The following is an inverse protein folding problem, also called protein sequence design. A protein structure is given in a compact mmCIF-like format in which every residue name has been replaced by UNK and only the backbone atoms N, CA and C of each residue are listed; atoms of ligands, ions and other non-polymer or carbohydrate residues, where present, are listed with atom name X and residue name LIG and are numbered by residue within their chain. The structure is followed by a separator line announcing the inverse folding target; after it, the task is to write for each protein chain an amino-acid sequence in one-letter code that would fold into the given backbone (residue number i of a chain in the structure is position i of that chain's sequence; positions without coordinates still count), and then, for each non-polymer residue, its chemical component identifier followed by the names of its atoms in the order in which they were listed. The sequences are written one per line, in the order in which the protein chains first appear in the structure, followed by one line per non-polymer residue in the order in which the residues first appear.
data_IF_663982388538
#
_entry.id   IF_663982388538
#
_cell.length_a   1.000
_cell.length_b   1.000
_cell.length_c   1.000
_cell.angle_alpha   90.00
_cell.angle_beta   90.00
_cell.angle_gamma   90.00
#
_symmetry.space_group_name_H-M   'P 1'
#
loop_
_entity.id
_entity.type
_entity.pdbx_description
1 polymer ?
#
# COMPACT_ATOMS: atom_id res chain seq x y z
N UNK A 1 116.28 -7.99 39.30
CA UNK A 1 115.70 -9.00 38.34
C UNK A 1 114.47 -9.01 37.56
N UNK A 2 114.34 -8.83 36.71
CA UNK A 2 113.51 -8.66 35.78
C UNK A 2 112.53 -10.07 35.07
N UNK A 3 111.48 -9.63 35.08
CA UNK A 3 110.59 -10.56 34.23
C UNK A 3 109.84 -11.61 34.87
N UNK A 4 108.63 -11.86 34.62
CA UNK A 4 107.58 -11.58 33.76
C UNK A 4 106.04 -12.20 34.11
N UNK A 5 104.93 -11.07 33.63
CA UNK A 5 103.73 -11.32 32.94
C UNK A 5 103.04 -12.81 33.30
N UNK A 6 102.12 -12.89 33.65
CA UNK A 6 100.24 -11.87 32.96
C UNK A 6 99.18 -12.75 33.82
N UNK A 7 97.50 -12.00 33.82
CA UNK A 7 96.79 -11.70 34.02
C UNK A 7 95.60 -12.42 34.43
N UNK A 8 94.55 -12.85 35.08
CA UNK A 8 93.68 -12.89 34.98
C UNK A 8 92.14 -12.25 35.46
N UNK A 9 91.67 -11.47 34.90
CA UNK A 9 90.21 -10.55 35.27
C UNK A 9 89.63 -11.20 35.53
N UNK A 10 88.87 -11.74 36.64
CA UNK A 10 87.13 -10.99 36.69
C UNK A 10 86.56 -9.93 37.80
N UNK A 11 86.13 -9.07 37.67
CA UNK A 11 85.97 -7.90 38.17
C UNK A 11 84.70 -8.41 38.95
N UNK A 12 84.56 -7.73 40.22
CA UNK A 12 83.61 -7.45 41.17
C UNK A 12 83.30 -6.38 41.51
N UNK A 13 82.22 -6.16 40.78
CA UNK A 13 81.67 -4.43 41.08
C UNK A 13 80.52 -4.66 41.46
N UNK A 14 80.50 -3.51 42.84
CA UNK A 14 79.22 -3.21 43.81
C UNK A 14 78.26 -2.75 43.08
N UNK A 15 76.91 -2.81 43.89
CA UNK A 15 75.87 -2.44 42.86
C UNK A 15 75.99 -0.65 43.50
N UNK A 16 75.84 0.31 42.41
CA UNK A 16 76.01 1.73 42.48
C UNK A 16 74.05 1.76 42.30
N UNK A 17 74.16 3.17 43.56
CA UNK A 17 72.73 3.76 43.67
C UNK A 17 72.00 4.07 41.96
N UNK A 18 70.52 4.23 42.30
CA UNK A 18 70.23 4.23 40.69
C UNK A 18 69.30 5.94 40.74
N UNK A 19 69.76 6.81 40.33
CA UNK A 19 69.26 8.08 40.20
C UNK A 19 67.93 7.91 39.63
N UNK A 20 66.58 8.94 40.13
CA UNK A 20 65.01 8.84 39.51
C UNK A 20 65.28 9.08 37.65
N UNK A 21 64.14 8.25 37.43
CA UNK A 21 63.74 8.40 36.27
C UNK A 21 63.02 9.35 35.64
N UNK A 22 62.75 10.28 34.29
CA UNK A 22 62.17 10.80 34.11
C UNK A 22 60.80 11.09 34.52
N UNK A 23 59.67 11.92 34.21
CA UNK A 23 58.57 11.53 33.98
C UNK A 23 57.74 10.63 32.84
N UNK A 24 56.69 9.85 33.18
CA UNK A 24 56.11 9.50 31.81
C UNK A 24 55.65 10.59 30.49
N UNK A 25 56.07 9.94 29.52
CA UNK A 25 55.57 10.88 28.32
C UNK A 25 54.11 10.22 28.35
N UNK A 26 53.32 11.45 28.51
CA UNK A 26 52.05 11.34 28.06
C UNK A 26 51.47 10.66 26.31
N UNK A 27 51.21 9.35 26.01
CA UNK A 27 50.97 9.17 24.62
C UNK A 27 49.90 10.29 24.40
N UNK A 28 50.35 10.14 22.53
CA UNK A 28 49.47 11.16 22.19
C UNK A 28 47.99 10.76 22.07
N UNK A 29 47.23 12.08 22.60
CA UNK A 29 45.43 11.61 22.62
C UNK A 29 44.97 11.14 21.16
N UNK A 30 44.84 10.08 21.07
CA UNK A 30 43.77 9.53 19.77
C UNK A 30 42.94 10.47 19.48
N UNK A 31 42.70 10.80 18.12
CA UNK A 31 41.49 11.73 17.84
C UNK A 31 39.66 11.20 18.08
N UNK A 32 39.19 11.65 18.49
CA UNK A 32 37.95 10.68 18.68
C UNK A 32 37.83 9.90 17.08
N UNK A 33 37.56 8.79 17.43
CA UNK A 33 37.26 7.76 16.35
C UNK A 33 36.36 8.47 15.65
N UNK A 34 36.25 8.71 14.26
CA UNK A 34 35.23 9.07 13.65
C UNK A 34 33.92 8.31 13.77
N UNK A 35 32.81 8.99 14.39
CA UNK A 35 31.93 7.77 14.68
C UNK A 35 31.75 7.43 13.28
N UNK A 36 31.96 6.49 13.09
CA UNK A 36 31.27 5.44 12.14
C UNK A 36 29.73 5.90 12.43
N UNK A 37 28.88 6.17 11.63
CA UNK A 37 28.06 6.82 11.82
C UNK A 37 27.46 4.93 11.33
N UNK A 38 26.78 4.29 12.54
CA UNK A 38 26.25 2.60 12.38
C UNK A 38 25.29 2.63 11.74
N UNK A 39 25.61 1.84 10.11
CA UNK A 39 24.66 1.94 9.21
C UNK A 39 23.25 1.17 9.56
N UNK A 40 21.94 0.96 9.14
CA UNK A 40 20.63 0.52 9.49
C UNK A 40 21.80 -1.13 9.04
N UNK A 41 20.99 -1.97 10.14
CA UNK A 41 20.68 -3.32 9.92
C UNK A 41 20.35 -3.79 8.64
N UNK A 42 21.38 -4.99 7.72
CA UNK A 42 20.98 -5.62 6.71
C UNK A 42 19.44 -6.07 6.74
N UNK A 43 18.89 -6.54 7.80
CA UNK A 43 17.42 -7.13 7.68
C UNK A 43 16.31 -5.86 7.95
N UNK A 44 16.72 -4.35 8.43
CA UNK A 44 15.82 -3.73 8.26
C UNK A 44 15.88 -3.13 7.17
N UNK A 45 17.27 -3.24 6.30
CA UNK A 45 17.09 -2.63 4.84
C UNK A 45 16.19 -3.87 3.66
N UNK A 46 16.65 -4.94 3.70
CA UNK A 46 15.98 -6.10 3.40
C UNK A 46 14.68 -6.29 3.14
N UNK A 47 14.05 -5.82 4.50
CA UNK A 47 12.22 -5.88 5.01
C UNK A 47 11.91 -4.67 4.17
N UNK A 48 12.83 -3.57 4.07
CA UNK A 48 11.90 -2.45 3.77
C UNK A 48 12.07 -2.49 1.99
N UNK A 49 12.61 -2.91 1.12
CA UNK A 49 12.75 -3.31 -0.05
C UNK A 49 11.46 -4.51 -0.48
N UNK A 50 11.80 -5.22 0.90
CA UNK A 50 10.30 -6.60 0.63
C UNK A 50 9.12 -5.76 0.70
N UNK A 51 8.52 -4.55 1.47
CA UNK A 51 7.58 -3.74 1.41
C UNK A 51 7.24 -2.88 0.70
N UNK A 52 8.41 -2.45 -0.15
CA UNK A 52 8.12 -1.81 -1.58
C UNK A 52 7.80 -2.25 -2.70
N UNK A 53 8.43 -3.49 -3.03
CA UNK A 53 8.48 -4.51 -4.03
C UNK A 53 6.28 -5.23 -3.98
N UNK A 54 6.50 -5.27 -2.64
CA UNK A 54 5.42 -5.98 -2.47
C UNK A 54 3.77 -4.80 -2.74
N UNK A 55 4.36 -3.76 -2.15
CA UNK A 55 3.27 -2.13 -2.43
C UNK A 55 3.05 -2.56 -4.44
N UNK A 56 4.02 -2.40 -4.66
CA UNK A 56 4.50 -2.41 -6.46
C UNK A 56 3.23 -3.48 -6.76
N UNK A 57 3.62 -4.72 -6.56
CA UNK A 57 2.64 -5.69 -6.96
C UNK A 57 1.80 -5.77 -6.51
N UNK A 58 1.16 -5.41 -5.68
CA UNK A 58 -0.29 -5.03 -5.00
C UNK A 58 -0.97 -3.30 -5.60
N UNK A 59 -0.33 -3.00 -6.14
CA UNK A 59 -0.84 -2.02 -7.46
C UNK A 59 -0.87 -2.73 -8.37
N UNK A 60 -0.24 -2.79 -9.21
CA UNK A 60 -0.04 -3.95 -10.47
C UNK A 60 -1.18 -5.00 -10.53
N UNK A 61 -1.85 -5.38 -9.52
CA UNK A 61 -2.90 -6.73 -8.92
C UNK A 61 -4.38 -5.88 -9.01
N UNK A 62 -3.67 -4.67 -8.52
CA UNK A 62 -5.11 -3.51 -8.37
C UNK A 62 -5.40 -3.11 -9.78
N UNK A 63 -4.70 -2.44 -10.56
CA UNK A 63 -4.68 -2.17 -12.17
C UNK A 63 -5.46 -2.93 -12.79
N UNK A 64 -5.32 -4.40 -12.28
CA UNK A 64 -5.71 -5.67 -13.74
C UNK A 64 -7.14 -5.98 -12.66
N UNK A 65 -7.24 -6.02 -11.44
CA UNK A 65 -8.71 -6.51 -10.95
C UNK A 65 -9.84 -5.15 -10.83
N UNK A 66 -9.17 -3.77 -10.87
CA UNK A 66 -9.76 -2.88 -11.53
C UNK A 66 -10.29 -2.61 -13.13
N UNK A 67 -9.68 -2.98 -13.91
CA UNK A 67 -10.55 -3.30 -15.08
C UNK A 67 -11.01 -4.40 -15.65
N UNK A 68 -10.73 -5.41 -14.84
CA UNK A 68 -12.01 -6.75 -14.34
C UNK A 68 -12.87 -6.26 -14.56
N UNK A 69 -13.02 -5.50 -12.85
CA UNK A 69 -14.23 -5.15 -12.64
C UNK A 69 -15.04 -3.99 -12.89
N UNK A 70 -14.29 -3.11 -13.70
CA UNK A 70 -15.09 -2.20 -15.09
C UNK A 70 -15.64 -3.23 -16.31
N UNK A 71 -14.83 -4.09 -16.87
CA UNK A 71 -15.17 -4.93 -18.23
C UNK A 71 -16.84 -5.89 -17.38
N UNK A 72 -16.91 -6.27 -16.09
CA UNK A 72 -17.93 -6.83 -15.50
C UNK A 72 -19.85 -5.82 -15.50
N UNK A 73 -18.72 -4.61 -14.95
CA UNK A 73 -20.07 -4.01 -14.57
C UNK A 73 -20.59 -2.95 -16.11
N UNK A 74 -19.42 -3.08 -17.26
CA UNK A 74 -19.95 -2.21 -18.66
C UNK A 74 -20.89 -3.52 -19.21
N UNK A 75 -20.61 -4.88 -18.55
CA UNK A 75 -21.51 -5.77 -19.63
C UNK A 75 -22.79 -5.98 -18.34
N UNK A 76 -22.71 -5.97 -17.35
CA UNK A 76 -24.11 -5.72 -16.36
C UNK A 76 -24.73 -4.75 -17.02
N UNK A 77 -24.27 -3.82 -16.86
CA UNK A 77 -25.30 -2.21 -17.57
C UNK A 77 -25.62 -2.43 -19.00
N UNK A 78 -24.64 -2.90 -19.88
CA UNK A 78 -24.94 -3.32 -20.84
C UNK A 78 -26.56 -4.13 -21.18
N UNK A 79 -25.87 -5.64 -20.72
CA UNK A 79 -27.28 -6.17 -20.17
C UNK A 79 -28.77 -5.96 -20.30
N UNK A 80 -28.52 -5.06 -18.88
CA UNK A 80 -29.15 -4.30 -18.28
C UNK A 80 -30.09 -3.23 -19.11
N UNK A 81 -29.86 -2.57 -20.11
CA UNK A 81 -30.28 -1.51 -20.66
C UNK A 81 -30.63 -2.09 -22.61
N UNK A 82 -29.90 -3.12 -22.77
CA UNK A 82 -30.25 -3.94 -23.79
C UNK A 82 -31.60 -4.64 -23.44
N UNK A 83 -32.18 -4.97 -22.01
CA UNK A 83 -33.51 -5.47 -21.45
C UNK A 83 -34.02 -4.74 -21.62
N UNK A 84 -33.99 -3.66 -21.19
CA UNK A 84 -35.23 -2.68 -20.57
C UNK A 84 -35.36 -1.88 -22.01
N UNK A 85 -34.79 -1.75 -22.96
CA UNK A 85 -34.83 -0.97 -24.01
C UNK A 85 -35.42 -2.15 -25.54
N UNK A 86 -35.19 -3.56 -24.78
CA UNK A 86 -35.95 -4.61 -25.95
C UNK A 86 -37.63 -4.51 -26.04
N UNK A 87 -38.55 -3.83 -25.62
CA UNK A 87 -39.40 -3.44 -25.92
C UNK A 87 -39.77 -2.24 -27.40
N UNK A 88 -38.88 -1.39 -27.25
CA UNK A 88 -38.85 -0.19 -28.09
C UNK A 88 -37.98 -0.48 -29.46
N UNK A 89 -37.22 -2.02 -29.13
CA UNK A 89 -36.39 -2.46 -30.50
C UNK A 89 -37.27 -2.66 -31.87
N UNK A 90 -36.88 -2.07 -32.76
CA UNK A 90 -37.52 -2.58 -34.07
C UNK A 90 -36.94 -3.96 -34.47
N UNK A 91 -37.98 -4.78 -34.47
CA UNK A 91 -37.46 -6.35 -34.63
C UNK A 91 -37.58 -6.88 -35.87
N UNK A 92 -38.65 -5.66 -37.23
CA UNK A 92 -38.84 -6.05 -38.24
C UNK A 92 -39.55 -7.36 -38.57
N UNK A 93 -39.24 -8.19 -39.03
CA UNK A 93 -39.72 -9.56 -39.60
C UNK A 93 -40.03 -10.26 -38.44
N UNK A 94 -39.40 -10.18 -37.22
CA UNK A 94 -39.07 -10.65 -35.71
C UNK A 94 -40.17 -10.17 -34.75
N UNK A 95 -41.10 -9.48 -35.09
CA UNK A 95 -41.96 -8.68 -34.40
C UNK A 95 -43.21 -9.44 -33.99
N UNK A 96 -43.56 -10.62 -34.82
CA UNK A 96 -44.80 -11.49 -34.64
C UNK A 96 -44.00 -12.64 -33.92
N UNK A 97 -42.82 -12.70 -33.54
CA UNK A 97 -42.20 -13.47 -32.74
C UNK A 97 -41.65 -13.20 -30.80
N UNK A 98 -43.24 -12.93 -30.03
CA UNK A 98 -42.83 -12.87 -29.28
C UNK A 98 -42.00 -14.03 -28.15
N UNK A 99 -42.17 -15.21 -28.48
CA UNK A 99 -41.51 -16.25 -27.47
C UNK A 99 -39.33 -15.65 -28.18
N UNK A 100 -39.04 -15.21 -29.22
CA UNK A 100 -38.06 -15.19 -28.86
C UNK A 100 -37.44 -14.04 -28.05
N UNK A 101 -38.29 -12.75 -28.31
CA UNK A 101 -38.20 -11.53 -27.60
C UNK A 101 -38.06 -11.90 -26.00
N UNK A 102 -38.73 -12.83 -25.27
CA UNK A 102 -38.49 -13.39 -23.78
C UNK A 102 -37.45 -14.45 -23.98
N UNK A 103 -36.95 -15.31 -24.53
CA UNK A 103 -35.82 -15.88 -24.42
C UNK A 103 -34.26 -15.00 -24.26
N UNK A 104 -34.99 -14.09 -25.41
CA UNK A 104 -33.77 -12.60 -25.34
C UNK A 104 -33.66 -12.20 -24.20
N UNK A 105 -34.98 -11.37 -23.39
CA UNK A 105 -34.82 -10.96 -22.38
C UNK A 105 -33.92 -11.94 -21.13
N UNK A 106 -34.82 -12.78 -21.41
CA UNK A 106 -34.03 -14.44 -19.81
C UNK A 106 -32.67 -14.66 -20.29
N UNK A 107 -31.91 -14.36 -21.62
CA UNK A 107 -30.82 -14.56 -21.39
C UNK A 107 -30.23 -13.41 -20.88
N UNK A 108 -30.33 -12.35 -21.56
CA UNK A 108 -29.91 -11.03 -20.60
C UNK A 108 -29.82 -10.87 -19.20
N UNK A 109 -30.94 -11.12 -18.72
CA UNK A 109 -31.23 -11.16 -17.22
C UNK A 109 -29.97 -12.03 -16.64
N UNK A 110 -29.96 -13.47 -17.02
CA UNK A 110 -29.06 -14.28 -16.77
C UNK A 110 -27.59 -13.49 -17.27
N UNK A 111 -27.49 -12.83 -17.63
CA UNK A 111 -26.01 -12.06 -18.33
C UNK A 111 -26.03 -11.21 -17.03
N UNK A 112 -26.87 -10.52 -16.57
CA UNK A 112 -27.11 -9.63 -15.56
C UNK A 112 -26.62 -10.34 -14.15
N UNK A 113 -27.31 -11.49 -13.42
CA UNK A 113 -26.97 -12.11 -12.77
C UNK A 113 -25.81 -12.84 -12.54
N UNK A 114 -25.15 -13.26 -13.76
CA UNK A 114 -23.33 -13.21 -13.82
C UNK A 114 -22.35 -12.68 -13.55
N UNK A 115 -22.71 -10.84 -14.30
CA UNK A 115 -22.04 -9.90 -14.21
C UNK A 115 -21.84 -9.24 -12.62
N UNK A 116 -22.94 -9.45 -12.35
CA UNK A 116 -23.61 -8.86 -10.98
C UNK A 116 -22.58 -9.17 -9.74
N UNK A 117 -22.25 -11.01 -9.78
CA UNK A 117 -21.64 -12.25 -9.41
C UNK A 117 -20.47 -11.27 -9.14
N UNK A 118 -19.88 -11.32 -10.48
CA UNK A 118 -18.66 -11.21 -11.22
C UNK A 118 -17.68 -10.14 -10.61
N UNK A 119 -18.58 -8.80 -10.45
CA UNK A 119 -18.03 -7.78 -9.76
C UNK A 119 -18.21 -7.59 -8.60
N UNK A 120 -18.87 -8.55 -8.13
CA UNK A 120 -18.83 -8.75 -6.42
C UNK A 120 -17.43 -9.48 -6.02
N UNK A 121 -16.90 -10.14 -7.03
CA UNK A 121 -16.06 -11.22 -6.55
C UNK A 121 -14.94 -10.37 -6.58
N UNK A 122 -14.73 -10.01 -7.78
CA UNK A 122 -13.62 -8.93 -8.21
C UNK A 122 -13.52 -7.35 -7.15
N UNK A 123 -14.57 -6.90 -6.91
CA UNK A 123 -14.36 -5.85 -5.57
C UNK A 123 -14.22 -6.38 -4.82
N UNK A 124 -14.36 -7.43 -3.63
CA UNK A 124 -14.10 -8.28 -3.09
C UNK A 124 -12.24 -8.25 -3.04
N UNK A 125 -11.87 -9.02 -3.94
CA UNK A 125 -10.41 -9.19 -4.86
C UNK A 125 -9.79 -7.39 -3.92
N UNK A 126 -10.71 -6.17 -4.95
CA UNK A 126 -9.60 -5.22 -4.20
C UNK A 126 -9.80 -4.48 -3.07
N UNK A 127 -10.01 -5.31 -2.14
CA UNK A 127 -10.48 -4.30 -0.62
C UNK A 127 -9.56 -5.31 -0.02
N UNK A 128 -9.24 -6.97 -0.71
CA UNK A 128 -8.21 -7.40 -0.31
C UNK A 128 -6.50 -6.83 -0.69
N UNK A 129 -6.37 -6.35 -1.89
CA UNK A 129 -5.18 -6.05 -1.75
C UNK A 129 -4.95 -4.39 -1.56
N UNK A 130 -6.06 -3.64 -1.15
CA UNK A 130 -5.84 -2.49 0.10
C UNK A 130 -5.68 -3.01 0.79
N UNK A 131 -6.47 -3.76 1.40
CA UNK A 131 -6.03 -4.41 2.99
C UNK A 131 -4.77 -4.49 2.75
N UNK A 132 -3.71 -5.42 2.17
CA UNK A 132 -2.75 -5.94 1.88
C UNK A 132 -1.79 -5.02 1.75
N UNK A 133 -2.02 -3.99 1.28
CA UNK A 133 -1.12 -2.77 1.00
C UNK A 133 -1.09 -1.68 2.16
N UNK A 134 -2.02 -1.33 2.93
CA UNK A 134 -2.09 -1.33 4.20
C UNK A 134 -1.43 -1.70 5.60
N UNK A 135 -1.43 -3.22 5.07
CA UNK A 135 -0.44 -4.33 6.09
C UNK A 135 0.77 -3.55 6.18
N UNK A 136 1.01 -3.94 4.70
CA UNK A 136 2.81 -3.49 3.97
C UNK A 136 3.53 -2.09 4.52
N UNK A 137 2.41 -1.17 4.27
CA UNK A 137 2.94 0.25 4.42
C UNK A 137 3.23 0.14 6.00
N UNK A 138 2.47 -0.23 6.97
CA UNK A 138 2.09 -0.56 8.34
C UNK A 138 3.97 -1.32 8.86
N UNK A 139 4.39 -2.29 7.71
CA UNK A 139 5.65 -3.27 8.15
C UNK A 139 6.65 -2.59 7.80
N UNK A 140 6.93 -1.69 7.42
CA UNK A 140 8.06 -1.55 7.17
C UNK A 140 9.83 -1.04 7.99
N UNK A 141 9.16 -0.73 9.17
CA UNK A 141 9.77 -0.66 10.50
C UNK A 141 10.34 -2.49 11.27
N UNK A 142 11.53 -2.16 11.89
CA UNK A 142 12.20 -3.34 12.44
C UNK A 142 12.38 -3.30 13.87
N UNK A 143 11.87 -3.60 14.59
CA UNK A 143 12.35 -3.60 16.09
C UNK A 143 13.64 -4.88 16.54
N UNK A 144 13.94 -4.87 17.47
CA UNK A 144 14.83 -5.77 18.30
C UNK A 144 14.22 -6.32 19.36
N UNK A 145 14.36 -7.87 19.22
CA UNK A 145 13.44 -8.52 20.57
C UNK A 145 14.84 -8.35 21.48
N UNK A 146 14.52 -8.15 22.72
CA UNK A 146 15.27 -8.72 23.61
C UNK A 146 16.44 -7.70 24.27
N UNK A 147 17.68 -7.73 25.48
CA UNK A 147 18.22 -6.99 25.66
C UNK A 147 19.51 -6.84 24.69
N UNK A 148 20.39 -5.95 24.56
CA UNK A 148 21.26 -5.80 23.39
C UNK A 148 22.30 -7.11 22.60
N UNK A 149 21.92 -6.33 21.56
CA UNK A 149 22.41 -6.83 20.12
C UNK A 149 21.88 -8.75 19.95
N UNK A 150 20.24 -8.96 20.30
CA UNK A 150 19.53 -9.94 19.85
C UNK A 150 18.95 -10.04 18.52
N UNK A 151 19.06 -10.90 17.51
CA UNK A 151 18.69 -11.18 16.47
C UNK A 151 17.04 -10.38 16.26
N UNK A 152 16.90 -9.49 14.79
CA UNK A 152 15.78 -8.78 14.57
C UNK A 152 14.48 -9.69 14.57
N UNK A 153 13.75 -9.44 15.54
CA UNK A 153 11.99 -10.55 15.56
C UNK A 153 10.75 -10.02 15.51
N UNK A 154 11.05 -8.46 15.56
CA UNK A 154 9.35 -7.95 15.15
C UNK A 154 9.20 -7.03 14.36
N UNK A 155 8.57 -7.04 13.12
CA UNK A 155 7.99 -6.20 12.42
C UNK A 155 7.25 -5.75 12.82
N UNK A 156 6.87 -4.02 12.71
CA UNK A 156 5.30 -3.38 12.98
C UNK A 156 3.93 -4.01 12.40
N UNK A 157 3.41 -3.85 13.23
CA UNK A 157 1.85 -5.22 12.83
C UNK A 157 0.94 -4.20 13.30
N UNK A 158 1.16 -2.91 13.97
CA UNK A 158 0.08 -1.88 14.72
C UNK A 158 1.36 -0.74 15.15
N UNK A 159 0.52 0.34 14.93
CA UNK A 159 1.52 1.34 15.96
C UNK A 159 1.27 1.80 17.45
N UNK A 160 0.21 0.46 18.15
CA UNK A 160 0.04 1.13 19.37
C UNK A 160 0.60 -0.28 19.77
N UNK A 161 1.87 -0.77 19.35
CA UNK A 161 3.49 -1.72 19.68
C UNK A 161 4.33 -0.68 20.49
N UNK A 162 4.46 0.35 19.95
CA UNK A 162 5.09 1.82 20.31
C UNK A 162 5.31 0.98 21.80
N UNK A 163 4.49 1.52 22.52
CA UNK A 163 4.45 1.73 23.91
C UNK A 163 4.82 0.34 25.03
N UNK A 164 5.01 -0.53 24.51
CA UNK A 164 5.69 -1.74 25.34
C UNK A 164 6.92 -2.01 24.65
N UNK A 165 8.06 -1.58 24.74
CA UNK A 165 9.47 -1.86 25.19
C UNK A 165 10.74 -1.41 25.08
N UNK A 166 10.76 -0.81 25.91
CA UNK A 166 12.69 -0.28 26.19
C UNK A 166 13.40 -0.01 25.13
N UNK A 167 14.25 1.35 25.02
CA UNK A 167 15.13 1.93 24.85
C UNK A 167 15.77 1.65 23.58
N UNK A 168 16.07 2.94 22.58
CA UNK A 168 16.88 3.10 22.22
C UNK A 168 16.55 2.06 20.49
N UNK A 169 15.39 1.73 19.70
CA UNK A 169 15.28 0.87 18.21
C UNK A 169 13.90 2.33 17.81
N UNK A 170 14.24 2.86 16.91
CA UNK A 170 13.77 3.74 16.24
C UNK A 170 12.64 2.94 14.88
N UNK A 171 12.76 2.06 15.31
CA UNK A 171 12.86 0.57 14.23
C UNK A 171 13.24 1.03 12.55
N UNK A 172 14.76 1.40 12.80
CA UNK A 172 15.59 1.71 11.96
C UNK A 172 16.61 0.58 12.08
N UNK A 173 16.64 -0.47 13.01
CA UNK A 173 17.58 -1.23 13.07
C UNK A 173 18.96 -0.49 14.31
N UNK A 174 18.85 0.86 14.53
CA UNK A 174 19.60 1.91 14.83
C UNK A 174 21.06 2.10 13.92
N UNK A 175 21.05 3.39 13.68
CA UNK A 175 21.79 3.91 12.58
C UNK A 175 21.58 4.93 11.46
N UNK A 176 22.68 5.59 11.09
CA UNK A 176 22.38 6.47 9.82
C UNK A 176 21.76 5.20 8.83
N UNK A 177 21.19 6.22 7.93
CA UNK A 177 20.35 5.36 6.78
C UNK A 177 21.22 4.84 5.63
N UNK A 178 21.10 3.71 5.44
CA UNK A 178 22.30 3.35 4.10
C UNK A 178 22.03 4.03 2.88
N UNK A 179 20.85 4.42 2.62
CA UNK A 179 20.12 5.15 1.59
C UNK A 179 20.36 6.52 1.78
N UNK A 180 20.54 6.83 0.36
CA UNK A 180 21.76 8.30 0.36
C UNK A 180 20.81 9.64 0.55
N UNK A 181 19.54 9.27 0.49
CA UNK A 181 18.92 10.58 1.30
C UNK A 181 17.40 11.01 2.08
N UNK A 182 16.66 9.14 1.68
CA UNK A 182 15.63 9.22 2.69
C UNK A 182 15.65 8.72 3.81
N UNK A 183 14.95 9.17 4.76
CA UNK A 183 14.63 7.97 5.96
C UNK A 183 13.44 6.91 6.31
N UNK A 184 13.15 5.77 6.89
CA UNK A 184 12.14 5.17 6.91
C UNK A 184 11.28 6.11 7.07
N UNK A 185 11.00 7.04 7.96
CA UNK A 185 10.20 7.94 8.48
C UNK A 185 9.38 8.51 6.54
N UNK A 186 10.70 9.17 5.68
CA UNK A 186 9.54 9.10 4.26
C UNK A 186 9.81 8.29 3.33
N UNK A 187 9.98 7.07 3.80
CA UNK A 187 9.15 5.59 3.01
C UNK A 187 7.78 5.72 3.70
N UNK A 188 7.62 5.65 4.80
CA UNK A 188 6.08 5.36 5.54
C UNK A 188 5.33 6.20 4.83
N UNK A 189 5.82 7.61 4.62
CA UNK A 189 4.68 8.57 4.57
C UNK A 189 5.20 8.20 3.06
N UNK A 190 5.60 8.26 2.27
CA UNK A 190 5.65 7.92 0.81
C UNK A 190 4.17 6.37 0.30
N UNK A 191 4.48 5.64 1.54
CA UNK A 191 3.52 4.48 1.09
C UNK A 191 2.26 4.89 2.05
N UNK A 192 2.27 5.73 2.98
CA UNK A 192 0.96 6.11 3.14
C UNK A 192 -0.19 6.64 2.18
N UNK A 193 0.71 7.91 1.88
CA UNK A 193 0.59 8.54 0.41
C UNK A 193 -0.32 7.68 -0.47
N UNK A 194 0.80 6.78 -0.94
CA UNK A 194 0.23 5.76 -2.05
C UNK A 194 -1.16 4.90 -1.46
N UNK A 195 -1.12 4.55 -0.15
CA UNK A 195 -2.44 3.42 0.13
C UNK A 195 -3.36 4.51 0.58
N UNK A 196 -3.58 5.37 0.93
CA UNK A 196 -4.35 6.90 1.09
C UNK A 196 -5.22 6.94 -0.49
N UNK A 197 -4.73 7.53 -0.89
CA UNK A 197 -5.31 7.43 -2.46
C UNK A 197 -5.74 6.57 -2.78
N UNK A 198 -5.46 4.87 -3.15
CA UNK A 198 -6.14 3.87 -2.72
C UNK A 198 -7.51 3.28 -2.32
N UNK A 199 -7.01 3.96 -0.96
CA UNK A 199 -8.32 4.22 0.02
C UNK A 199 -9.42 4.59 -0.57
N UNK A 200 -9.15 5.98 -0.91
CA UNK A 200 -10.35 7.26 -1.68
C UNK A 200 -10.99 6.57 -2.74
N UNK A 201 -9.96 5.86 -3.65
CA UNK A 201 -10.40 5.39 -4.70
C UNK A 201 -11.47 4.40 -4.48
N UNK A 202 -11.01 3.67 -3.22
CA UNK A 202 -11.99 2.05 -3.17
C UNK A 202 -13.37 2.77 -2.44
N UNK A 203 -13.39 3.84 -1.63
CA UNK A 203 -14.67 3.74 -1.12
C UNK A 203 -15.82 4.21 -2.50
N UNK A 204 -15.11 5.15 -3.74
CA UNK A 204 -15.79 5.80 -3.98
C UNK A 204 -16.66 4.56 -5.06
N UNK A 205 -15.21 3.80 -4.94
CA UNK A 205 -15.94 2.05 -6.15
C UNK A 205 -16.56 1.06 -5.47
N UNK A 206 -16.59 1.20 -4.39
CA UNK A 206 -17.92 0.55 -3.53
C UNK A 206 -19.28 1.88 -3.28
N UNK A 207 -19.18 2.71 -3.58
CA UNK A 207 -20.24 2.98 -3.88
C UNK A 207 -20.95 3.06 -5.71
N UNK A 208 -19.95 3.35 -6.40
CA UNK A 208 -20.46 2.28 -7.38
C UNK A 208 -20.97 1.02 -7.56
N UNK A 209 -20.09 -0.01 -7.04
CA UNK A 209 -20.41 -1.77 -7.29
C UNK A 209 -22.00 -1.49 -6.42
N UNK A 210 -22.38 -0.57 -5.53
CA UNK A 210 -23.63 -1.06 -5.08
C UNK A 210 -24.72 -0.23 -5.93
N UNK A 211 -24.45 0.83 -6.66
CA UNK A 211 -25.66 1.62 -7.50
C UNK A 211 -25.68 0.68 -9.02
N UNK A 212 -24.52 -0.08 -9.45
CA UNK A 212 -24.62 -1.23 -10.45
C UNK A 212 -25.38 -2.52 -10.11
N UNK A 213 -25.69 -3.16 -8.31
CA UNK A 213 -26.07 -3.73 -8.41
C UNK A 213 -27.42 -3.40 -7.85
N UNK A 214 -27.72 -2.39 -7.70
CA UNK A 214 -29.19 -2.39 -7.78
C UNK A 214 -29.81 -1.30 -8.91
N UNK A 215 -29.25 -1.72 -10.26
CA UNK A 215 -29.89 -1.36 -11.35
C UNK A 215 -30.90 -2.12 -12.11
N UNK A 216 -31.66 -3.44 -11.53
CA UNK A 216 -32.22 -4.02 -11.95
C UNK A 216 -33.70 -4.15 -10.80
N UNK A 217 -33.00 -3.94 -9.46
CA UNK A 217 -33.87 -4.22 -8.24
C UNK A 217 -34.31 -2.50 -7.78
N UNK A 218 -35.44 -2.54 -8.19
CA UNK A 218 -36.04 -1.05 -7.46
C UNK A 218 -36.68 -1.47 -6.20
N UNK A 219 -36.78 -2.68 -5.50
CA UNK A 219 -37.34 -2.67 -4.43
C UNK A 219 -36.38 -2.45 -3.37
N UNK A 220 -35.77 -3.42 -3.82
CA UNK A 220 -33.90 -3.29 -2.80
C UNK A 220 -32.90 -2.98 -3.45
N UNK A 221 -33.04 -2.15 -2.89
CA UNK A 221 -32.25 -0.52 -2.61
C UNK A 221 -30.95 -1.47 -1.92
N UNK A 222 -29.72 -1.67 -1.72
CA UNK A 222 -28.57 -2.13 -0.96
C UNK A 222 -28.04 -1.11 -0.34
N UNK A 223 -28.41 -1.09 0.86
CA UNK A 223 -28.19 0.18 1.91
C UNK A 223 -26.77 0.33 1.96
N UNK A 224 -25.84 1.58 2.12
CA UNK A 224 -24.63 1.78 2.40
C UNK A 224 -24.04 0.66 3.74
N UNK A 225 -24.72 0.63 4.81
CA UNK A 225 -24.69 -0.25 6.28
C UNK A 225 -25.06 -1.54 5.83
N UNK A 226 -25.18 -1.76 4.78
CA UNK A 226 -25.21 -3.43 3.91
C UNK A 226 -24.14 -3.71 3.71
N UNK A 227 -23.33 -5.20 4.30
CA UNK A 227 -22.43 -5.94 3.69
C UNK A 227 -22.87 -6.50 2.29
N UNK A 228 -21.58 -6.19 0.95
CA UNK A 228 -21.58 -6.41 -0.61
C UNK A 228 -21.53 -7.90 0.03
N UNK A 229 -20.75 -8.82 0.34
CA UNK A 229 -20.51 -9.33 0.75
C UNK A 229 -19.57 -10.09 2.01
N UNK A 230 -20.33 -11.43 2.58
CA UNK A 230 -19.76 -11.46 3.96
C UNK A 230 -18.60 -11.41 4.51
N UNK A 231 -18.14 -10.79 5.40
CA UNK A 231 -17.08 -9.81 6.17
C UNK A 231 -16.69 -9.11 5.70
N UNK A 232 -16.79 -8.14 5.02
CA UNK A 232 -16.61 -7.32 4.27
C UNK A 232 -16.68 -5.94 5.43
N UNK A 233 -17.13 -5.60 6.63
CA UNK A 233 -17.36 -4.98 7.60
C UNK A 233 -15.92 -5.01 7.72
N UNK A 234 -15.11 -6.33 7.86
CA UNK A 234 -13.87 -6.45 8.98
C UNK A 234 -13.00 -6.14 7.98
N UNK A 235 -13.12 -6.11 6.82
CA UNK A 235 -12.09 -5.77 5.80
C UNK A 235 -12.22 -4.65 5.66
N UNK A 236 -13.07 -3.71 5.90
CA UNK A 236 -13.10 -2.30 5.45
C UNK A 236 -12.60 -1.61 6.93
N UNK A 237 -12.61 -2.20 8.14
CA UNK A 237 -12.17 -1.71 9.69
C UNK A 237 -10.77 -1.83 9.72
N UNK A 238 -9.99 -2.78 8.81
CA UNK A 238 -8.67 -3.33 8.70
C UNK A 238 -7.84 -1.73 7.87
N UNK A 239 -8.52 -1.49 7.26
CA UNK A 239 -8.45 -0.47 6.17
C UNK A 239 -8.43 0.98 6.94
N UNK A 240 -9.01 1.46 8.01
CA UNK A 240 -10.01 2.19 8.12
C UNK A 240 -10.72 3.19 7.41
N UNK A 241 -11.27 2.29 6.80
CA UNK A 241 -12.75 2.51 5.51
C UNK A 241 -14.17 2.70 6.14
N UNK A 242 -14.39 1.87 7.12
CA UNK A 242 -15.75 1.29 7.83
C UNK A 242 -15.85 2.79 7.89
N UNK A 243 -16.94 3.39 7.93
CA UNK A 243 -17.98 4.97 8.32
C UNK A 243 -19.20 4.27 8.38
N UNK A 244 -19.92 4.35 9.28
CA UNK A 244 -21.20 4.44 8.76
C UNK A 244 -22.36 5.63 8.21
N UNK A 245 -21.38 6.47 7.77
CA UNK A 245 -21.95 7.58 6.84
C UNK A 245 -21.54 6.82 5.27
N UNK A 246 -22.03 7.55 4.14
CA UNK A 246 -20.84 7.22 3.05
C UNK A 246 -20.29 8.46 2.77
N UNK A 247 -18.87 8.63 2.73
CA UNK A 247 -18.06 9.20 2.53
C UNK A 247 -18.02 9.76 1.19
N UNK A 248 -19.04 10.81 1.00
CA UNK A 248 -19.39 11.29 -0.60
C UNK A 248 -17.71 12.15 -1.11
N UNK A 249 -17.10 11.91 -2.41
CA UNK A 249 -16.36 13.05 -2.73
C UNK A 249 -16.55 14.20 -2.66
N UNK A 250 -16.43 15.08 -1.51
CA UNK A 250 -16.22 16.83 -2.06
C UNK A 250 -17.48 17.59 -2.43
N UNK A 251 -18.44 17.74 -1.31
CA UNK A 251 -19.92 17.96 -1.54
C UNK A 251 -19.41 19.61 -1.32
N UNK A 252 -19.25 20.35 -2.68
CA UNK A 252 -19.00 21.52 -3.29
C UNK A 252 -20.41 21.83 -3.81
N UNK A 253 -21.11 22.20 -3.48
CA UNK A 253 -22.75 22.71 -3.79
C UNK A 253 -22.91 22.92 -5.11
N UNK A 254 -22.75 21.45 -5.81
CA UNK A 254 -23.36 21.74 -6.98
C UNK A 254 -25.26 21.44 -6.84
N UNK A 255 -25.84 22.62 -6.94
CA UNK A 255 -27.26 23.38 -6.86
C UNK A 255 -27.54 22.64 -8.73
N UNK A 256 -27.82 21.63 -9.11
CA UNK A 256 -27.68 21.12 -10.98
C UNK A 256 -29.45 21.41 -10.90
N UNK A 257 -30.36 22.40 -11.22
CA UNK A 257 -31.09 22.55 -11.49
C UNK A 257 -31.29 22.25 -12.83
N UNK A 258 -31.59 21.13 -12.97
CA UNK A 258 -32.03 20.04 -14.16
C UNK A 258 -33.21 20.41 -14.86
N UNK A 259 -33.37 20.93 -16.27
CA UNK A 259 -34.84 21.46 -16.18
C UNK A 259 -35.42 19.86 -17.02
N UNK A 260 -37.13 19.71 -16.30
CA UNK A 260 -37.55 18.75 -16.05
C UNK A 260 -38.21 17.45 -17.81
N UNK A 261 -37.59 17.89 -18.41
CA UNK A 261 -38.17 17.53 -20.15
C UNK A 261 -36.63 16.65 -20.56
N UNK A 262 -36.37 15.60 -19.65
CA UNK A 262 -35.79 14.46 -20.48
C UNK A 262 -36.42 13.53 -20.38
N UNK A 263 -36.59 12.26 -20.92
CA UNK A 263 -37.53 10.90 -20.90
C UNK A 263 -36.37 10.57 -19.53
N UNK A 264 -37.18 9.76 -18.62
CA UNK A 264 -36.76 9.02 -17.97
C UNK A 264 -35.38 8.80 -17.70
N UNK A 265 -35.61 7.64 -19.19
CA UNK A 265 -34.49 6.37 -19.64
C UNK A 265 -33.31 7.28 -20.18
N UNK A 266 -33.10 8.37 -20.60
CA UNK A 266 -32.09 9.23 -21.58
C UNK A 266 -31.69 9.23 -20.08
N UNK A 267 -32.12 10.00 -19.18
CA UNK A 267 -31.20 10.22 -17.76
C UNK A 267 -30.72 8.77 -17.24
N UNK A 268 -31.30 7.87 -16.95
CA UNK A 268 -30.72 6.50 -16.46
C UNK A 268 -29.47 6.39 -17.07
N UNK A 269 -29.27 6.10 -18.51
CA UNK A 269 -28.65 6.10 -19.78
C UNK A 269 -27.48 6.79 -19.42
N UNK A 270 -27.30 8.22 -19.21
CA UNK A 270 -26.31 9.03 -18.89
C UNK A 270 -26.12 9.10 -17.54
N UNK A 271 -26.80 8.78 -16.59
CA UNK A 271 -26.24 8.38 -15.03
C UNK A 271 -25.32 7.12 -15.02
N UNK A 272 -26.09 5.88 -15.55
CA UNK A 272 -24.69 4.68 -15.90
C UNK A 272 -23.75 4.87 -16.34
N UNK A 273 -23.56 5.72 -17.56
CA UNK A 273 -22.52 5.94 -18.33
C UNK A 273 -21.37 6.74 -17.36
N UNK A 274 -21.98 7.88 -16.90
CA UNK A 274 -21.30 8.71 -15.78
C UNK A 274 -20.80 8.19 -14.52
N UNK A 275 -21.30 6.81 -14.31
CA UNK A 275 -20.64 5.96 -13.26
C UNK A 275 -19.57 5.15 -14.04
N UNK A 276 -20.07 4.25 -15.30
CA UNK A 276 -18.87 3.57 -15.76
C UNK A 276 -17.68 4.61 -15.78
N UNK A 277 -17.77 5.65 -16.67
CA UNK A 277 -16.48 6.85 -16.92
C UNK A 277 -15.94 6.84 -15.25
N UNK A 278 -16.49 6.86 -14.52
CA UNK A 278 -15.99 7.31 -12.96
C UNK A 278 -14.91 6.19 -12.70
N UNK A 279 -15.36 5.08 -13.03
CA UNK A 279 -14.82 3.88 -12.67
C UNK A 279 -13.49 3.96 -13.47
N UNK A 280 -13.72 4.07 -14.49
CA UNK A 280 -12.90 3.70 -15.46
C UNK A 280 -11.50 5.01 -15.47
N UNK A 281 -11.89 6.37 -15.14
CA UNK A 281 -10.59 7.17 -15.28
C UNK A 281 -9.98 7.26 -13.84
N UNK A 282 -10.61 6.46 -12.75
CA UNK A 282 -9.78 6.01 -11.50
C UNK A 282 -9.44 7.34 -10.83
N UNK A 283 -10.54 8.35 -10.83
CA UNK A 283 -10.67 9.68 -10.41
C UNK A 283 -10.14 10.09 -8.92
N UNK A 284 -9.62 9.30 -8.27
CA UNK A 284 -9.06 9.70 -6.86
C UNK A 284 -7.62 9.15 -7.07
N UNK A 285 -6.80 8.11 -8.08
CA UNK A 285 -5.31 8.23 -8.36
C UNK A 285 -5.35 9.19 -9.23
N UNK A 286 -4.47 10.11 -8.75
CA UNK A 286 -3.34 10.66 -9.47
C UNK A 286 -1.93 9.66 -9.63
N UNK A 287 -2.09 9.11 -10.82
CA UNK A 287 -1.55 8.11 -11.89
C UNK A 287 -0.15 8.65 -11.45
N UNK A 288 0.14 9.84 -12.20
CA UNK A 288 1.73 10.72 -12.10
C UNK A 288 2.54 10.61 -11.16
N UNK A 289 1.50 10.96 -9.80
CA UNK A 289 2.21 10.93 -8.15
C UNK A 289 3.05 9.73 -7.82
N UNK A 290 1.47 8.57 -8.61
CA UNK A 290 2.19 6.97 -7.98
C UNK A 290 3.52 6.63 -8.80
N UNK A 291 3.16 6.95 -9.98
CA UNK A 291 4.94 6.61 -10.93
C UNK A 291 5.89 7.56 -10.41
N UNK A 292 5.99 8.95 -9.43
CA UNK A 292 6.53 9.44 -8.93
C UNK A 292 7.15 9.25 -8.30
N UNK A 293 6.32 8.11 -7.15
CA UNK A 293 6.80 7.47 -5.34
C UNK A 293 7.48 6.61 -5.91
N UNK A 294 7.01 5.40 -7.12
CA UNK A 294 8.05 4.42 -7.17
C UNK A 294 8.98 4.56 -7.88
N UNK A 295 9.27 5.82 -8.51
CA UNK A 295 10.63 6.41 -8.97
C UNK A 295 11.45 6.68 -8.07
N UNK A 296 11.10 7.40 -6.94
CA UNK A 296 12.02 8.24 -5.90
C UNK A 296 12.12 6.67 -5.23
N UNK A 297 11.53 6.02 -4.43
CA UNK A 297 11.82 4.72 -3.75
C UNK A 297 12.39 3.93 -4.63
N UNK A 298 12.37 3.50 -5.86
CA UNK A 298 13.04 2.55 -6.82
C UNK A 298 14.83 3.15 -7.01
N UNK A 299 14.80 4.48 -7.17
CA UNK A 299 15.96 5.17 -7.30
C UNK A 299 16.78 4.97 -6.00
N UNK A 300 15.51 5.37 -4.86
CA UNK A 300 16.83 5.55 -3.50
C UNK A 300 17.70 3.81 -3.11
N UNK A 301 16.28 3.14 -3.27
CA UNK A 301 16.74 1.94 -3.18
C UNK A 301 17.34 0.74 -3.51
N UNK A 302 17.45 1.33 -4.97
CA UNK A 302 18.27 0.40 -5.98
C UNK A 302 17.68 -0.83 -6.32
N UNK A 303 16.27 -0.66 -6.55
CA UNK A 303 15.08 -2.07 -6.93
C UNK A 303 14.21 -1.48 -8.27
N UNK A 304 14.30 -1.79 -9.39
CA UNK A 304 13.23 -2.04 -9.90
C UNK A 304 11.81 -2.14 -9.79
N UNK A 305 10.83 -0.88 -9.86
CA UNK A 305 9.85 -0.80 -9.58
C UNK A 305 9.21 0.11 -10.43
N UNK A 306 9.23 0.03 -12.54
CA UNK A 306 9.18 0.71 -13.25
C UNK A 306 8.55 -0.35 -13.95
#
# INVERSE_FOLDING_TARGET
MEYKNEPMDINLQSPAAKSPAPPPVTPPVTPPSSQILRQWRPAAQRNLKNQWLKLFSLWNDWLSSSFTAHSHATSLVNSYLSQRYMDAMEFGVLSDMPELQKKACHKLHKQQVINRGQLLLTYKSMVGIVTQMVKASRSMRCYIKGMGNGPIVQFSCNPADDDHHQIDSRGDGGGVPVFSFLSISSFEQLAEELVQMLKSEMNLKRLLVMEFCSVDDKEDNIHWSEELYLGEFGDLIICDLYSNEPIFPGQTNCKSSIPTNSPLDQTERNVLQVYLTTWLEEVKLDTFRIDEIFSIVGEELHVTLS
#
